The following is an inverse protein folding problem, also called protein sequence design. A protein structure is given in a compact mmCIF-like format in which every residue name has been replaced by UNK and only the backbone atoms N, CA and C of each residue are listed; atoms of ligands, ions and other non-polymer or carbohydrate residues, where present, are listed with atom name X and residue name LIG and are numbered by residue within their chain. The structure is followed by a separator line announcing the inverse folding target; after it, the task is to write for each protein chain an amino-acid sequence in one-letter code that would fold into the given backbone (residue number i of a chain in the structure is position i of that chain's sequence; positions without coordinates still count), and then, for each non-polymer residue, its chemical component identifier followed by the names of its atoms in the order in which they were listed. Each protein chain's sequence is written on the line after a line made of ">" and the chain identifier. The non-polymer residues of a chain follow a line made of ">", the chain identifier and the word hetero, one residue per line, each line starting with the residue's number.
data_IF_110814189466
#
_entry.id   IF_110814189466
#
_cell.length_a   1.000
_cell.length_b   1.000
_cell.length_c   1.000
_cell.angle_alpha   90.00
_cell.angle_beta   90.00
_cell.angle_gamma   90.00
#
_symmetry.space_group_name_H-M   'P 1'
#
loop_
_entity.id
_entity.type
_entity.pdbx_description
1 polymer ?
#
# COMPACT_ATOMS: atom_id res chain seq x y z
N UNK A 1 -37.73 15.91 19.73
CA UNK A 1 -37.24 15.47 18.72
C UNK A 1 -36.12 15.17 18.43
N UNK A 2 -35.40 14.12 18.62
CA UNK A 2 -34.00 13.11 18.69
C UNK A 2 -33.34 13.21 17.08
N UNK A 3 -32.41 14.48 16.73
CA UNK A 3 -31.28 14.40 15.89
C UNK A 3 -30.35 13.15 15.90
N UNK A 4 -30.74 11.93 15.08
CA UNK A 4 -29.54 11.20 15.04
C UNK A 4 -28.77 11.96 13.95
N UNK A 5 -27.31 12.79 14.05
CA UNK A 5 -26.52 12.92 13.07
C UNK A 5 -25.85 11.66 12.71
N UNK A 6 -26.10 10.91 11.37
CA UNK A 6 -25.18 10.22 11.06
C UNK A 6 -23.65 10.24 10.77
N UNK A 7 -22.78 9.85 11.27
CA UNK A 7 -21.37 10.43 11.01
C UNK A 7 -21.08 9.75 9.65
N UNK A 8 -20.83 10.68 8.26
CA UNK A 8 -20.54 10.54 7.57
C UNK A 8 -18.58 10.19 7.11
N UNK A 9 -18.59 9.79 6.28
CA UNK A 9 -16.78 9.65 5.84
C UNK A 9 -15.91 10.98 5.65
N UNK A 10 -16.90 11.96 5.21
CA UNK A 10 -16.78 13.16 5.24
C UNK A 10 -16.01 14.24 7.09
N UNK A 11 -16.94 13.54 7.74
CA UNK A 11 -16.84 13.88 9.32
C UNK A 11 -15.44 13.63 9.51
N UNK A 12 -15.28 12.63 9.49
CA UNK A 12 -13.87 11.47 9.86
C UNK A 12 -13.19 12.29 9.30
N UNK A 13 -13.07 12.91 7.77
CA UNK A 13 -12.00 13.23 7.57
C UNK A 13 -11.64 15.05 7.54
N UNK A 14 -12.73 15.50 8.14
CA UNK A 14 -12.71 16.54 8.48
C UNK A 14 -12.26 16.71 10.22
N UNK A 15 -12.41 15.04 10.75
CA UNK A 15 -11.74 15.28 12.41
C UNK A 15 -10.28 14.91 12.15
N UNK A 16 -9.68 14.22 11.06
CA UNK A 16 -8.06 13.78 11.00
C UNK A 16 -7.52 15.16 10.51
N UNK A 17 -8.12 16.30 9.55
CA UNK A 17 -7.56 17.36 9.41
C UNK A 17 -7.23 18.42 10.96
N UNK A 18 -8.41 18.46 11.44
CA UNK A 18 -8.57 18.87 12.84
C UNK A 18 -7.32 18.38 13.65
N UNK A 19 -6.98 16.86 13.93
CA UNK A 19 -6.07 16.11 14.78
C UNK A 19 -4.53 16.74 14.10
N UNK A 20 -4.58 17.14 12.80
CA UNK A 20 -3.23 17.39 11.83
C UNK A 20 -2.88 19.48 12.53
N UNK A 21 -3.93 20.35 12.74
CA UNK A 21 -3.68 20.95 13.43
C UNK A 21 -3.53 21.48 14.58
N UNK A 22 -3.49 20.76 15.63
CA UNK A 22 -3.65 20.50 16.93
C UNK A 22 -2.23 20.10 17.52
N UNK A 23 -1.57 19.14 16.15
CA UNK A 23 -0.34 18.78 16.36
C UNK A 23 0.77 20.05 16.64
N UNK A 24 1.62 19.58 17.90
CA UNK A 24 2.15 21.16 18.28
C UNK A 24 3.75 21.02 17.13
N UNK A 25 4.23 22.13 16.67
CA UNK A 25 5.33 22.76 15.93
C UNK A 25 6.85 22.23 16.98
N UNK A 26 7.13 21.49 16.51
CA UNK A 26 8.63 20.99 17.20
C UNK A 26 9.40 22.18 17.23
N UNK A 27 9.82 23.12 18.30
CA UNK A 27 10.26 24.37 18.50
C UNK A 27 12.00 24.21 18.44
N UNK A 28 12.34 24.86 18.07
CA UNK A 28 14.05 25.01 17.95
C UNK A 28 14.89 26.10 17.27
N UNK A 29 14.49 27.40 17.42
CA UNK A 29 15.51 28.71 17.72
C UNK A 29 15.07 30.17 17.44
N UNK A 30 14.53 30.88 18.72
CA UNK A 30 14.16 32.07 18.71
C UNK A 30 15.87 32.90 18.90
N UNK A 31 16.05 33.89 18.08
CA UNK A 31 17.05 34.89 18.49
C UNK A 31 16.46 36.01 17.55
N UNK A 32 17.02 37.07 18.25
CA UNK A 32 16.55 38.30 17.59
C UNK A 32 17.05 39.26 16.48
N UNK A 33 16.57 39.66 15.72
CA UNK A 33 17.00 40.07 14.60
C UNK A 33 17.15 41.50 14.80
N UNK A 34 18.66 42.10 15.27
CA UNK A 34 18.94 43.32 15.37
C UNK A 34 19.15 43.70 14.30
N UNK A 35 18.43 44.76 13.33
CA UNK A 35 18.93 45.27 12.01
C UNK A 35 20.38 46.01 12.12
N UNK A 36 21.16 45.38 11.14
CA UNK A 36 22.59 46.30 10.49
C UNK A 36 22.57 46.08 9.23
N UNK A 37 23.57 47.20 8.76
CA UNK A 37 22.92 47.67 7.12
C UNK A 37 23.85 46.54 6.27
N UNK A 38 22.75 46.39 4.90
CA UNK A 38 23.58 46.18 3.77
C UNK A 38 24.69 46.32 3.65
N UNK A 39 25.71 45.63 2.87
CA UNK A 39 26.60 45.03 2.97
C UNK A 39 26.94 44.30 1.57
N UNK A 40 26.78 44.96 0.22
CA UNK A 40 27.18 44.55 -1.07
C UNK A 40 28.30 43.62 -0.93
N UNK A 41 28.37 42.57 -1.71
CA UNK A 41 29.63 41.87 -1.87
C UNK A 41 29.58 40.90 -2.60
N UNK A 42 29.90 41.21 -3.82
CA UNK A 42 30.41 40.19 -4.89
C UNK A 42 29.99 39.01 -5.61
N UNK A 43 29.47 38.10 -6.58
CA UNK A 43 29.09 37.09 -6.44
C UNK A 43 29.83 35.94 -6.03
N UNK A 44 29.42 35.13 -5.58
CA UNK A 44 30.51 33.70 -4.88
C UNK A 44 29.75 32.80 -5.87
N UNK A 45 31.06 32.40 -7.14
CA UNK A 45 30.14 31.22 -7.97
C UNK A 45 30.23 29.72 -7.04
N UNK A 46 29.31 29.24 -6.47
CA UNK A 46 28.97 27.94 -6.10
C UNK A 46 29.85 27.16 -6.96
N UNK A 47 31.17 26.46 -5.92
CA UNK A 47 31.63 25.42 -6.80
C UNK A 47 31.49 24.02 -6.34
N UNK A 48 31.88 23.56 -7.03
CA UNK A 48 31.37 22.10 -7.57
C UNK A 48 31.38 21.51 -6.16
N UNK A 49 32.49 21.32 -5.01
CA UNK A 49 32.90 20.93 -4.17
C UNK A 49 31.59 21.29 -3.00
N UNK A 50 31.07 22.47 -3.12
CA UNK A 50 30.15 22.82 -2.21
C UNK A 50 28.88 22.41 -2.78
N UNK A 51 28.36 22.52 -3.97
CA UNK A 51 27.08 21.21 -4.48
C UNK A 51 27.27 19.64 -3.43
N UNK A 52 28.35 19.86 -4.22
CA UNK A 52 28.42 17.96 -3.62
C UNK A 52 28.65 17.90 -1.90
N UNK A 53 29.14 18.83 -1.09
CA UNK A 53 29.10 18.54 0.09
C UNK A 53 27.63 18.90 0.74
N UNK A 54 26.82 19.56 0.05
CA UNK A 54 25.27 20.26 0.44
C UNK A 54 24.55 18.63 -0.09
N UNK A 55 25.08 17.96 -1.48
CA UNK A 55 24.15 16.83 -1.60
C UNK A 55 24.60 15.78 -0.48
N UNK A 56 25.65 15.52 -0.63
CA UNK A 56 25.91 14.58 0.73
C UNK A 56 25.08 14.89 1.98
N UNK A 57 25.08 15.92 2.54
CA UNK A 57 24.29 16.45 4.10
C UNK A 57 22.91 15.97 3.25
N UNK A 58 21.96 16.16 2.21
CA UNK A 58 20.60 16.02 2.24
C UNK A 58 20.83 14.71 1.76
N UNK A 59 21.47 13.91 1.61
CA UNK A 59 21.47 12.26 1.57
C UNK A 59 21.74 12.02 3.06
N UNK A 60 22.71 12.23 3.44
CA UNK A 60 22.37 11.66 5.34
C UNK A 60 21.56 12.61 6.01
N UNK A 61 20.81 13.41 5.57
CA UNK A 61 19.55 14.08 5.99
C UNK A 61 18.25 12.81 6.15
N UNK A 62 18.06 12.81 4.59
CA UNK A 62 17.56 11.77 4.06
C UNK A 62 17.55 10.53 4.66
N UNK A 63 18.57 9.59 4.69
CA UNK A 63 18.94 8.06 5.29
C UNK A 63 18.17 8.34 6.79
N UNK A 64 18.90 9.75 7.58
CA UNK A 64 18.19 9.44 8.97
C UNK A 64 16.89 9.61 9.21
N UNK A 65 16.08 10.43 8.38
CA UNK A 65 14.96 10.45 8.56
C UNK A 65 14.04 9.19 8.41
N UNK A 66 14.43 8.73 6.91
CA UNK A 66 13.93 6.55 7.11
C UNK A 66 14.28 6.29 7.83
N UNK A 67 15.06 5.82 8.52
CA UNK A 67 15.71 5.32 9.63
C UNK A 67 15.15 5.60 10.72
N UNK A 68 15.28 7.23 11.17
CA UNK A 68 13.99 7.55 12.43
C UNK A 68 12.62 6.92 12.23
N UNK A 69 12.13 6.77 10.45
CA UNK A 69 10.63 6.14 10.63
C UNK A 69 10.52 5.12 10.93
N UNK A 70 11.63 4.31 10.26
CA UNK A 70 11.40 2.59 10.79
C UNK A 70 11.59 2.28 11.81
N UNK A 71 13.05 2.97 12.72
CA UNK A 71 12.85 2.76 14.34
C UNK A 71 12.19 2.82 14.83
N UNK A 72 11.20 4.29 14.67
CA UNK A 72 10.13 4.28 15.24
C UNK A 72 8.59 3.66 15.30
N UNK A 73 8.35 3.10 14.46
CA UNK A 73 7.16 2.17 13.51
C UNK A 73 7.37 1.53 14.33
N UNK A 74 8.72 0.62 14.21
CA UNK A 74 9.49 -0.72 14.91
C UNK A 74 9.07 -0.70 16.55
N UNK A 75 9.03 0.16 17.14
CA UNK A 75 9.07 0.73 18.15
C UNK A 75 7.67 0.83 18.94
N UNK A 76 7.09 1.76 18.18
CA UNK A 76 5.53 1.50 17.95
C UNK A 76 4.71 0.47 17.88
N UNK A 77 4.93 -0.40 17.24
CA UNK A 77 4.82 -1.72 17.10
C UNK A 77 4.62 -2.70 18.64
N UNK A 78 6.05 -2.44 18.67
CA UNK A 78 7.15 -3.37 20.11
C UNK A 78 5.67 -2.43 21.25
N UNK A 79 5.33 -1.35 21.19
CA UNK A 79 4.74 -0.80 22.00
C UNK A 79 3.49 -0.88 22.43
N UNK A 80 2.68 -1.44 21.59
CA UNK A 80 1.16 -1.97 21.02
C UNK A 80 1.32 -3.68 21.14
N UNK A 81 2.56 -3.89 21.38
CA UNK A 81 2.59 -5.24 21.51
C UNK A 81 2.59 -5.59 23.32
N UNK A 82 3.44 -4.53 24.01
CA UNK A 82 3.48 -4.58 25.36
C UNK A 82 2.14 -4.46 26.26
N UNK A 83 1.44 -4.16 25.02
CA UNK A 83 -0.40 -3.23 26.30
C UNK A 83 -1.54 -4.06 25.81
N UNK A 84 -1.02 -5.09 25.11
CA UNK A 84 -2.52 -6.10 24.87
C UNK A 84 -1.77 -7.79 24.60
N UNK A 85 -2.28 -8.72 24.51
CA UNK A 85 -1.94 -9.75 24.21
C UNK A 85 -1.16 -9.95 22.67
N UNK A 86 0.23 -9.88 22.77
CA UNK A 86 0.78 -9.91 21.33
C UNK A 86 0.27 -10.08 19.73
N UNK A 87 -0.02 -9.07 18.89
CA UNK A 87 -0.62 -8.57 17.79
C UNK A 87 -0.13 -9.71 17.01
N UNK A 88 -0.74 -10.46 15.86
CA UNK A 88 -0.17 -11.10 15.25
C UNK A 88 0.42 -10.77 14.05
N UNK A 89 -0.15 -9.29 13.78
CA UNK A 89 -0.20 -8.55 12.69
C UNK A 89 1.48 -7.74 12.85
N UNK A 90 1.86 -7.05 14.45
CA UNK A 90 2.98 -6.45 14.58
C UNK A 90 4.01 -7.19 14.00
N UNK A 91 3.72 -8.65 14.35
CA UNK A 91 5.52 -9.32 14.45
C UNK A 91 5.58 -9.62 12.83
N UNK A 92 4.38 -9.54 11.79
CA UNK A 92 4.48 -9.38 10.22
C UNK A 92 5.22 -8.17 9.73
N UNK A 93 4.56 -7.28 10.50
CA UNK A 93 4.65 -5.32 9.83
C UNK A 93 6.26 -5.00 10.75
N UNK A 94 6.91 -5.70 11.30
CA UNK A 94 8.23 -5.37 12.23
C UNK A 94 9.16 -6.20 11.13
N UNK A 95 9.01 -7.70 10.54
CA UNK A 95 9.35 -8.36 9.16
C UNK A 95 9.78 -7.59 8.58
N UNK A 96 8.50 -6.92 7.88
CA UNK A 96 8.35 -6.14 6.41
C UNK A 96 9.02 -5.13 7.04
N UNK A 97 9.36 -4.38 7.51
CA UNK A 97 10.08 -2.80 7.80
C UNK A 97 11.72 -3.51 7.86
N UNK A 98 11.98 -4.41 8.86
CA UNK A 98 13.29 -4.95 8.75
C UNK A 98 14.06 -5.47 7.75
N UNK A 99 12.90 -6.35 6.63
CA UNK A 99 13.28 -6.45 5.21
C UNK A 99 13.75 -5.17 4.21
N UNK A 100 12.33 -4.13 4.21
CA UNK A 100 12.64 -3.25 3.56
C UNK A 100 13.74 -1.84 4.36
N UNK A 101 14.54 -2.64 5.62
CA UNK A 101 15.61 -1.86 6.19
C UNK A 101 16.58 -2.24 5.57
N UNK A 102 17.07 -3.84 6.10
CA UNK A 102 18.35 -4.68 5.74
C UNK A 102 18.68 -4.50 4.26
N UNK A 103 18.29 -4.38 3.08
CA UNK A 103 18.06 -4.69 2.10
C UNK A 103 19.25 -2.84 1.27
N UNK A 104 19.67 -2.49 1.78
CA UNK A 104 20.45 -1.10 1.98
C UNK A 104 22.07 -1.90 1.84
N UNK A 105 21.93 -2.83 2.13
CA UNK A 105 23.73 -3.32 2.18
C UNK A 105 24.07 -3.14 0.48
N UNK A 106 25.20 -2.54 0.09
CA UNK A 106 25.46 -2.33 -1.55
C UNK A 106 26.26 -3.57 -1.97
N UNK A 107 25.15 -3.65 -2.79
CA UNK A 107 25.04 -5.15 -3.49
C UNK A 107 26.32 -4.31 -4.49
N UNK A 108 27.69 -4.75 -4.91
CA UNK A 108 28.57 -4.54 -5.79
C UNK A 108 28.42 -3.25 -6.79
N UNK A 109 29.03 -2.48 -6.39
CA UNK A 109 30.06 -1.80 -7.29
C UNK A 109 31.04 -2.34 -7.77
N UNK A 110 30.61 -3.35 -8.77
CA UNK A 110 31.56 -3.94 -9.76
C UNK A 110 31.21 -3.51 -11.39
N UNK A 111 32.17 -2.28 -11.32
CA UNK A 111 32.50 -2.44 -13.13
C UNK A 111 31.32 -2.29 -14.17
N UNK A 112 31.20 -0.73 -14.23
CA UNK A 112 31.43 -0.34 -15.53
C UNK A 112 31.41 1.52 -15.18
N UNK A 113 32.40 2.04 -15.33
CA UNK A 113 32.55 3.20 -15.97
C UNK A 113 31.61 3.89 -16.85
N UNK A 114 30.29 4.76 -16.56
CA UNK A 114 29.58 5.12 -17.07
C UNK A 114 30.02 7.14 -16.57
N UNK A 115 30.60 8.02 -16.36
CA UNK A 115 30.37 9.31 -16.34
C UNK A 115 29.15 9.80 -15.98
N UNK A 116 29.03 10.17 -14.68
CA UNK A 116 27.61 10.88 -13.94
C UNK A 116 27.46 12.25 -14.87
N UNK A 117 26.93 12.25 -15.43
CA UNK A 117 26.25 13.40 -16.19
C UNK A 117 24.82 13.35 -15.04
N UNK A 118 24.40 14.50 -14.91
CA UNK A 118 23.39 14.99 -13.87
C UNK A 118 21.92 14.09 -14.70
N UNK A 119 21.63 12.92 -14.63
CA UNK A 119 20.05 12.67 -15.11
C UNK A 119 19.72 12.05 -14.17
N UNK A 120 18.26 11.87 -13.91
CA UNK A 120 17.65 12.33 -12.99
C UNK A 120 17.41 10.86 -12.58
N UNK A 121 17.12 10.05 -11.46
CA UNK A 121 16.54 8.71 -11.09
C UNK A 121 16.05 7.75 -12.13
N UNK A 122 16.65 7.11 -12.72
CA UNK A 122 15.85 6.38 -13.99
C UNK A 122 14.77 5.57 -13.08
N UNK A 123 13.51 5.93 -13.14
CA UNK A 123 12.43 5.79 -13.04
C UNK A 123 11.92 4.53 -13.64
N UNK A 124 12.70 3.51 -13.98
CA UNK A 124 12.57 2.11 -14.44
C UNK A 124 12.28 0.77 -13.73
N UNK A 125 11.84 -0.12 -14.24
CA UNK A 125 11.65 -1.52 -13.56
C UNK A 125 12.33 -2.29 -14.47
N UNK A 126 12.50 -3.46 -14.17
CA UNK A 126 13.47 -4.41 -15.13
C UNK A 126 12.70 -4.57 -15.74
N UNK A 127 13.22 -5.16 -16.93
CA UNK A 127 12.47 -5.59 -18.48
C UNK A 127 11.44 -7.22 -17.83
N UNK A 128 12.12 -7.95 -16.58
CA UNK A 128 11.49 -9.16 -16.43
C UNK A 128 10.93 -9.01 -15.09
N UNK A 129 10.93 -7.65 -14.43
CA UNK A 129 10.36 -7.82 -12.83
C UNK A 129 9.65 -8.08 -13.23
N UNK A 130 9.23 -9.23 -11.66
CA UNK A 130 8.08 -9.58 -11.58
C UNK A 130 7.04 -10.75 -12.09
N UNK A 131 8.01 -10.50 -13.10
CA UNK A 131 7.19 -11.78 -14.34
C UNK A 131 7.18 -13.00 -14.00
N UNK A 132 8.41 -14.07 -13.23
CA UNK A 132 8.76 -15.31 -12.86
C UNK A 132 7.61 -15.58 -11.65
N UNK A 133 7.49 -14.61 -10.57
CA UNK A 133 6.65 -14.66 -9.32
C UNK A 133 5.35 -14.71 -9.71
N UNK A 134 4.68 -13.45 -10.25
CA UNK A 134 3.56 -13.34 -10.82
C UNK A 134 3.24 -14.00 -11.67
N UNK A 135 3.63 -14.72 -12.96
CA UNK A 135 3.17 -15.29 -14.43
C UNK A 135 2.48 -14.54 -14.46
N UNK A 136 2.47 -13.33 -14.47
CA UNK A 136 2.12 -12.63 -15.20
C UNK A 136 2.48 -11.61 -16.36
N UNK A 137 2.29 -11.33 -17.61
CA UNK A 137 3.09 -10.63 -18.91
C UNK A 137 2.80 -9.06 -18.09
N UNK A 138 3.56 -8.16 -18.79
CA UNK A 138 3.18 -6.54 -18.89
C UNK A 138 2.08 -6.22 -19.03
N UNK A 139 1.51 -6.47 -20.06
CA UNK A 139 0.44 -6.01 -20.60
C UNK A 139 -0.82 -6.59 -19.81
N UNK A 140 -1.00 -7.44 -18.87
CA UNK A 140 -1.87 -7.09 -18.02
C UNK A 140 -1.96 -6.74 -16.76
N UNK A 141 -0.15 -6.45 -16.27
CA UNK A 141 0.40 -6.13 -15.02
C UNK A 141 -0.50 -5.25 -14.23
N UNK A 142 -0.47 -4.11 -15.24
CA UNK A 142 -0.75 -2.63 -14.03
C UNK A 142 -2.20 -3.22 -12.97
N UNK A 143 -3.02 -3.29 -13.69
CA UNK A 143 -4.15 -3.50 -12.85
C UNK A 143 -4.25 -4.63 -11.42
N UNK A 144 -3.50 -5.64 -12.21
CA UNK A 144 -3.31 -6.90 -11.21
C UNK A 144 -2.76 -6.92 -10.25
N UNK A 145 -1.42 -6.16 -10.52
CA UNK A 145 -0.72 -5.60 -9.40
C UNK A 145 -1.30 -4.84 -8.41
N UNK A 146 -1.79 -3.66 -9.27
CA UNK A 146 -2.82 -2.87 -8.06
C UNK A 146 -4.14 -3.60 -6.94
N UNK A 147 -4.78 -4.39 -7.79
CA UNK A 147 -5.72 -5.42 -6.95
C UNK A 147 -5.11 -6.28 -6.09
N UNK A 148 -3.92 -7.15 -6.28
CA UNK A 148 -2.93 -8.14 -5.95
C UNK A 148 -3.40 -8.44 -4.33
N UNK A 149 -3.27 -7.13 -3.08
CA UNK A 149 -3.37 -6.89 -1.72
C UNK A 149 -4.65 -7.47 -1.82
N UNK A 150 -5.72 -6.49 -2.46
CA UNK A 150 -6.99 -6.71 -1.98
C UNK A 150 -7.66 -8.19 -1.91
N UNK A 151 -7.09 -9.00 -2.43
CA UNK A 151 -7.84 -10.19 -3.27
C UNK A 151 -7.14 -11.16 -2.02
N UNK A 152 -6.11 -10.91 -1.47
CA UNK A 152 -5.61 -11.40 -0.02
C UNK A 152 -6.60 -11.10 1.02
N UNK A 153 -6.67 -9.67 1.61
CA UNK A 153 -8.00 -9.56 2.15
C UNK A 153 -9.25 -10.00 1.91
N UNK A 154 -9.83 -10.09 0.60
CA UNK A 154 -10.99 -10.60 0.54
C UNK A 154 -10.85 -12.14 0.83
N UNK A 155 -9.80 -13.25 0.67
CA UNK A 155 -10.07 -14.35 0.80
C UNK A 155 -9.51 -14.40 2.43
N UNK A 156 -8.39 -13.59 3.49
CA UNK A 156 -9.21 -13.57 4.54
C UNK A 156 -10.13 -13.51 5.28
N UNK A 157 -10.73 -12.63 4.87
CA UNK A 157 -12.77 -12.48 5.22
C UNK A 157 -13.19 -13.45 4.97
N UNK A 158 -13.12 -14.07 3.84
CA UNK A 158 -14.02 -15.55 3.53
C UNK A 158 -13.43 -16.97 4.29
N UNK A 159 -12.29 -16.76 4.70
CA UNK A 159 -11.63 -17.31 6.10
C UNK A 159 -12.71 -17.69 6.87
N UNK A 160 -12.33 -16.28 7.31
CA UNK A 160 -13.04 -15.80 8.73
C UNK A 160 -14.51 -16.34 8.65
N UNK A 161 -15.45 -16.09 7.96
CA UNK A 161 -16.97 -16.37 7.79
C UNK A 161 -17.34 -17.92 7.60
N UNK A 162 -16.52 -18.17 6.22
CA UNK A 162 -16.55 -19.63 6.32
C UNK A 162 -16.13 -20.66 7.49
N UNK A 163 -15.10 -20.35 7.64
CA UNK A 163 -14.81 -21.45 9.08
C UNK A 163 -15.44 -21.37 10.24
N UNK A 164 -17.02 -20.20 10.52
CA UNK A 164 -17.29 -20.49 11.16
C UNK A 164 -17.07 -19.29 12.34
N UNK A 165 -15.93 -18.81 12.59
CA UNK A 165 -15.05 -18.20 13.63
C UNK A 165 -16.25 -16.84 13.51
N UNK A 166 -16.41 -16.30 12.25
CA UNK A 166 -17.68 -14.95 13.23
C UNK A 166 -18.97 -15.05 13.25
N UNK A 167 -19.27 -16.23 13.09
CA UNK A 167 -20.88 -17.06 14.02
C UNK A 167 -20.56 -17.37 15.58
N UNK A 168 -19.60 -17.12 16.11
CA UNK A 168 -19.17 -17.82 17.68
C UNK A 168 -18.39 -16.21 18.07
N UNK A 169 -17.83 -15.44 17.66
CA UNK A 169 -17.24 -14.34 17.77
C UNK A 169 -18.17 -13.49 18.53
N UNK A 170 -17.43 -12.75 19.58
CA UNK A 170 -18.39 -11.65 20.44
C UNK A 170 -18.58 -10.62 19.67
N UNK A 171 -19.78 -9.63 20.58
CA UNK A 171 -20.42 -8.43 20.01
C UNK A 171 -19.26 -7.74 19.39
N UNK A 172 -17.76 -7.16 20.29
CA UNK A 172 -16.91 -6.32 20.48
C UNK A 172 -16.18 -6.90 18.88
N UNK A 173 -16.03 -8.33 18.79
CA UNK A 173 -15.40 -9.03 17.70
C UNK A 173 -15.71 -8.71 16.13
N UNK A 174 -17.42 -8.87 16.64
CA UNK A 174 -18.07 -8.47 15.15
C UNK A 174 -18.13 -6.93 14.55
N UNK A 175 -18.17 -6.20 15.90
CA UNK A 175 -17.93 -4.72 15.65
C UNK A 175 -16.68 -4.39 14.97
N UNK A 176 -15.79 -5.14 15.24
CA UNK A 176 -14.21 -4.86 14.60
C UNK A 176 -14.21 -5.40 13.11
N UNK A 177 -15.15 -6.09 13.25
CA UNK A 177 -15.09 -6.88 11.92
C UNK A 177 -15.59 -5.91 10.71
N UNK A 178 -16.85 -5.54 11.20
CA UNK A 178 -17.59 -4.38 10.50
C UNK A 178 -16.83 -3.61 9.80
N UNK A 179 -15.93 -2.82 11.20
CA UNK A 179 -15.09 -1.66 11.23
C UNK A 179 -13.85 -2.33 9.91
N UNK A 180 -13.78 -3.08 10.10
CA UNK A 180 -12.19 -3.44 9.35
C UNK A 180 -13.37 -3.70 7.78
N UNK A 181 -14.39 -4.19 7.31
CA UNK A 181 -14.90 -3.76 6.44
C UNK A 181 -15.24 -2.81 5.57
N UNK A 182 -16.03 -1.83 6.24
CA UNK A 182 -15.95 -0.42 6.30
C UNK A 182 -14.50 0.12 5.62
N UNK A 183 -13.23 0.10 6.63
CA UNK A 183 -11.92 0.30 6.20
C UNK A 183 -11.50 -0.26 5.02
N UNK A 184 -11.91 -1.57 4.42
CA UNK A 184 -11.49 -2.31 3.53
C UNK A 184 -12.41 -1.37 2.17
N UNK A 185 -13.60 -0.93 2.33
CA UNK A 185 -14.69 -0.70 1.32
C UNK A 185 -13.89 1.04 0.71
N UNK A 186 -13.44 1.32 1.62
CA UNK A 186 -12.63 2.77 1.87
C UNK A 186 -11.71 2.87 0.92
N UNK A 187 -10.71 1.80 1.43
CA UNK A 187 -9.32 1.43 0.62
C UNK A 187 -9.84 0.80 -0.50
N UNK A 188 -11.04 -0.08 -0.97
CA UNK A 188 -10.71 0.09 -2.41
C UNK A 188 -11.39 1.70 -3.62
N UNK A 189 -12.02 2.48 -2.86
CA UNK A 189 -12.21 3.65 -3.18
C UNK A 189 -11.06 4.25 -3.77
N UNK A 190 -10.11 4.20 -2.66
CA UNK A 190 -8.62 5.29 -2.96
C UNK A 190 -7.97 4.03 -4.06
N UNK A 191 -8.15 3.03 -4.34
CA UNK A 191 -7.60 2.10 -5.01
C UNK A 191 -7.93 2.55 -6.68
N UNK A 192 -9.28 2.94 -6.41
CA UNK A 192 -9.40 3.65 -7.88
C UNK A 192 -9.06 4.81 -8.12
N UNK A 193 -8.55 5.50 -7.34
CA UNK A 193 -8.13 6.82 -7.07
C UNK A 193 -7.16 6.66 -7.98
N UNK A 194 -5.58 5.65 -7.94
CA UNK A 194 -4.69 5.08 -8.01
C UNK A 194 -4.28 4.80 -9.41
N UNK A 195 -6.00 3.68 -9.95
CA UNK A 195 -5.84 3.09 -10.90
C UNK A 195 -6.38 4.43 -12.24
N UNK A 196 -7.10 5.01 -11.80
CA UNK A 196 -7.66 5.92 -12.66
C UNK A 196 -5.77 7.40 -13.01
N UNK A 197 -5.08 7.19 -11.80
CA UNK A 197 -4.03 7.99 -12.19
C UNK A 197 -3.30 6.94 -13.23
N UNK A 198 -3.13 6.22 -13.00
CA UNK A 198 -2.52 5.03 -13.90
C UNK A 198 -3.05 4.91 -15.26
N UNK A 199 -4.24 4.95 -15.35
CA UNK A 199 -4.74 5.16 -16.95
C UNK A 199 -4.78 6.30 -17.39
N UNK A 200 -4.71 7.76 -16.77
CA UNK A 200 -4.20 9.03 -17.43
C UNK A 200 -2.69 8.65 -17.85
N UNK A 201 -2.09 8.39 -16.94
CA UNK A 201 -0.38 8.55 -17.18
C UNK A 201 -0.25 7.35 -18.33
N UNK A 202 -1.06 6.19 -18.55
CA UNK A 202 -0.55 5.57 -19.63
C UNK A 202 -1.21 5.79 -20.74
N UNK A 203 -1.88 6.47 -20.62
CA UNK A 203 -3.01 7.59 -22.02
C UNK A 203 -2.13 8.74 -22.34
N UNK A 204 -1.23 9.09 -21.79
CA UNK A 204 -0.42 10.35 -21.86
C UNK A 204 0.76 9.67 -22.69
N UNK A 205 1.41 8.58 -22.29
CA UNK A 205 2.44 7.80 -23.20
C UNK A 205 1.82 7.36 -24.18
N UNK A 206 0.80 6.08 -24.70
CA UNK A 206 0.53 5.81 -26.02
C UNK A 206 -0.46 7.19 -26.94
N UNK A 207 -0.66 8.43 -26.29
CA UNK A 207 -1.16 9.09 -27.18
C UNK A 207 -2.58 9.03 -27.59
N UNK A 208 -3.45 8.47 -26.81
CA UNK A 208 -4.28 7.92 -26.48
C UNK A 208 -5.37 7.95 -25.31
N UNK A 209 -6.68 8.52 -25.51
CA UNK A 209 -7.36 8.43 -24.35
C UNK A 209 -7.80 7.05 -23.60
N UNK A 210 -7.50 6.56 -22.76
CA UNK A 210 -7.60 5.10 -21.92
C UNK A 210 -8.53 5.41 -21.12
N UNK A 211 -10.01 4.66 -20.75
CA UNK A 211 -11.01 5.22 -20.02
C UNK A 211 -11.52 4.10 -19.63
N UNK A 212 -11.71 3.35 -18.36
CA UNK A 212 -12.17 3.00 -17.88
C UNK A 212 -13.80 2.86 -16.90
N UNK A 213 -14.57 2.27 -17.81
CA UNK A 213 -16.25 2.59 -16.79
C UNK A 213 -16.62 1.48 -16.29
N UNK A 214 -16.19 1.54 -14.99
CA UNK A 214 -16.61 0.40 -14.17
C UNK A 214 -18.03 0.64 -13.31
N UNK A 215 -18.85 -0.35 -13.00
CA UNK A 215 -20.27 0.05 -12.22
C UNK A 215 -20.55 -0.67 -11.12
N UNK A 216 -19.76 0.40 -9.81
CA UNK A 216 -19.49 -0.31 -8.29
C UNK A 216 -21.02 0.14 -7.57
N UNK A 217 -22.20 0.00 -8.16
CA UNK A 217 -23.28 0.08 -8.31
C UNK A 217 -23.80 -0.67 -7.37
N UNK A 218 -23.64 -2.16 -8.01
CA UNK A 218 -24.31 -3.44 -7.13
C UNK A 218 -23.15 -3.65 -6.34
N UNK A 219 -21.87 -3.54 -6.06
CA UNK A 219 -21.50 -3.94 -4.89
C UNK A 219 -21.45 -2.83 -4.03
N UNK A 220 -21.60 -1.61 -4.25
CA UNK A 220 -21.83 -0.91 -3.09
C UNK A 220 -23.36 -1.15 -2.63
N UNK A 221 -24.29 -1.37 -3.00
CA UNK A 221 -25.76 -2.00 -2.80
C UNK A 221 -25.40 -3.21 -1.90
N UNK A 222 -24.42 -4.04 -1.90
CA UNK A 222 -24.13 -5.42 -1.67
C UNK A 222 -23.17 -4.90 -0.33
N UNK A 223 -22.67 -3.67 -0.03
CA UNK A 223 -21.92 -3.46 1.13
C UNK A 223 -23.00 -2.59 2.07
N UNK A 224 -23.88 -2.05 1.55
CA UNK A 224 -25.01 -1.13 2.19
C UNK A 224 -26.07 -2.21 2.90
N UNK A 225 -26.00 -2.95 2.05
CA UNK A 225 -26.94 -3.91 2.42
C UNK A 225 -26.34 -5.13 3.74
N UNK A 226 -25.20 -5.60 3.56
CA UNK A 226 -24.65 -6.07 4.69
C UNK A 226 -24.23 -5.12 5.97
N UNK A 227 -23.84 -4.19 5.89
CA UNK A 227 -23.73 -3.33 7.51
C UNK A 227 -25.28 -3.17 8.03
N UNK A 228 -26.26 -3.50 7.43
CA UNK A 228 -27.87 -3.32 7.61
C UNK A 228 -28.04 -4.53 8.88
N UNK A 229 -27.36 -5.57 8.29
CA UNK A 229 -27.62 -6.92 8.74
C UNK A 229 -26.34 -7.02 10.06
N UNK A 230 -25.47 -5.93 10.47
CA UNK A 230 -24.39 -6.38 11.06
C UNK A 230 -25.25 -6.48 12.77
N UNK A 231 -26.42 -5.61 12.46
CA UNK A 231 -27.26 -5.87 14.60
C UNK A 231 -28.33 -6.82 14.34
N UNK A 232 -28.58 -7.36 12.95
CA UNK A 232 -29.50 -8.63 12.73
C UNK A 232 -29.06 -9.64 13.43
N UNK A 233 -30.12 -10.34 13.92
CA UNK A 233 -29.83 -11.84 14.62
C UNK A 233 -31.27 -12.61 12.91
N UNK A 234 -30.38 -13.74 13.02
CA UNK A 234 -28.91 -14.76 13.01
C UNK A 234 -27.81 -13.69 12.42
N UNK A 235 -26.86 -13.80 12.84
CA UNK A 235 -25.34 -13.10 12.61
C UNK A 235 -24.71 -13.77 11.34
N UNK A 236 -25.17 -14.68 11.17
CA UNK A 236 -24.96 -15.76 10.20
C UNK A 236 -25.49 -15.23 8.43
N UNK A 237 -26.36 -13.67 8.81
CA UNK A 237 -26.97 -13.57 7.47
C UNK A 237 -25.80 -12.32 7.08
N UNK A 238 -25.46 -11.65 8.19
CA UNK A 238 -24.37 -10.76 8.19
C UNK A 238 -23.24 -10.83 7.13
N UNK A 239 -22.41 -12.20 7.71
CA UNK A 239 -21.73 -13.41 7.19
C UNK A 239 -22.07 -13.54 5.38
N UNK A 240 -23.26 -13.76 5.39
CA UNK A 240 -23.89 -14.08 3.91
C UNK A 240 -23.83 -12.82 2.93
N UNK A 241 -24.48 -11.50 3.68
CA UNK A 241 -23.81 -10.48 2.59
C UNK A 241 -22.70 -10.17 2.71
N UNK A 242 -22.08 -10.47 3.66
CA UNK A 242 -20.42 -9.85 3.26
C UNK A 242 -19.98 -10.70 2.12
N UNK A 243 -19.98 -11.94 2.60
CA UNK A 243 -20.04 -13.32 0.92
C UNK A 243 -20.31 -12.36 -0.44
N UNK A 244 -21.30 -12.21 -0.09
CA UNK A 244 -22.27 -11.50 -1.65
C UNK A 244 -21.34 -10.47 -2.38
N UNK A 245 -21.29 -9.42 -1.43
CA UNK A 245 -20.43 -8.41 -1.39
C UNK A 245 -18.76 -8.32 -2.12
N UNK A 246 -18.23 -9.21 -1.43
CA UNK A 246 -16.53 -9.74 -1.67
C UNK A 246 -17.04 -10.57 -2.94
N UNK A 247 -17.80 -11.35 -3.38
CA UNK A 247 -17.58 -11.99 -4.24
C UNK A 247 -18.21 -10.93 -5.73
N UNK A 248 -19.39 -9.96 -5.86
CA UNK A 248 -19.50 -9.31 -6.87
C UNK A 248 -17.90 -7.99 -6.90
N UNK A 249 -17.78 -7.57 -5.73
CA UNK A 249 -16.64 -6.79 -5.85
C UNK A 249 -15.14 -7.67 -6.31
N UNK A 250 -15.04 -8.87 -6.36
CA UNK A 250 -13.91 -9.41 -7.05
C UNK A 250 -13.86 -9.94 -8.12
N UNK A 251 -15.45 -10.22 -9.08
CA UNK A 251 -15.86 -10.05 -10.26
C UNK A 251 -15.85 -9.05 -10.35
N UNK A 252 -15.77 -7.79 -10.55
CA UNK A 252 -16.23 -6.37 -10.70
C UNK A 252 -14.10 -6.19 -11.36
N UNK A 253 -13.59 -6.29 -9.99
CA UNK A 253 -12.01 -5.85 -10.45
C UNK A 253 -11.43 -7.04 -11.29
N UNK A 254 -11.89 -8.45 -11.83
CA UNK A 254 -11.65 -9.36 -12.44
C UNK A 254 -12.17 -8.57 -14.25
N UNK A 255 -13.04 -8.01 -14.07
CA UNK A 255 -13.50 -7.81 -15.53
C UNK A 255 -12.71 -6.62 -15.54
N UNK A 256 -12.17 -5.65 -14.37
CA UNK A 256 -11.69 -4.60 -14.84
C UNK A 256 -10.48 -4.80 -15.74
N UNK A 257 -9.94 -6.05 -15.01
CA UNK A 257 -8.46 -6.17 -15.21
C UNK A 257 -8.73 -6.74 -17.20
N UNK A 258 -9.54 -7.54 -17.19
CA UNK A 258 -9.68 -7.99 -18.12
C UNK A 258 -9.78 -7.01 -19.40
N UNK A 259 -10.88 -6.20 -18.97
CA UNK A 259 -11.18 -5.29 -19.93
C UNK A 259 -9.78 -4.87 -20.25
N UNK A 260 -8.61 -4.21 -19.56
CA UNK A 260 -7.37 -3.27 -19.41
C UNK A 260 -6.68 -4.47 -20.38
N UNK A 261 -6.40 -5.53 -19.96
CA UNK A 261 -5.60 -6.71 -20.51
C UNK A 261 -6.13 -6.93 -22.04
N UNK A 262 -7.47 -6.40 -22.32
CA UNK A 262 -7.91 -6.74 -23.82
C UNK A 262 -7.32 -5.24 -24.49
N UNK A 263 -7.66 -4.14 -24.13
CA UNK A 263 -6.97 -3.04 -24.64
C UNK A 263 -5.52 -2.97 -25.01
N UNK A 264 -4.97 -3.44 -23.89
CA UNK A 264 -3.27 -3.44 -24.09
C UNK A 264 -2.76 -4.08 -24.88
N UNK A 265 -3.68 -5.13 -25.79
CA UNK A 265 -2.94 -6.58 -26.68
C UNK A 265 -2.98 -5.53 -28.55
N UNK A 266 -3.83 -4.37 -28.23
CA UNK A 266 -4.27 -3.80 -29.19
C UNK A 266 -3.76 -2.46 -29.12
N UNK A 267 -3.37 -1.53 -28.05
CA UNK A 267 -3.22 -0.31 -27.94
C UNK A 267 -2.16 0.21 -27.62
N UNK A 268 -1.16 -0.56 -26.87
CA UNK A 268 -0.67 -0.25 -25.59
C UNK A 268 0.64 -1.68 -26.10
N UNK A 269 2.70 -0.78 -26.05
CA UNK A 269 3.14 -2.14 -25.59
C UNK A 269 3.27 -2.67 -23.77
N UNK A 270 4.26 -3.74 -23.42
CA UNK A 270 4.94 -3.71 -22.19
C UNK A 270 5.98 -2.37 -22.04
N UNK A 271 6.56 -1.87 -23.12
CA UNK A 271 7.11 -0.69 -22.07
C UNK A 271 6.46 0.33 -21.59
N UNK A 272 5.06 0.53 -22.35
CA UNK A 272 4.03 1.79 -21.84
C UNK A 272 3.61 1.26 -20.41
N UNK A 273 3.24 -0.08 -20.45
CA UNK A 273 2.70 -0.56 -19.24
C UNK A 273 3.92 -0.49 -18.11
N UNK A 274 5.33 -0.90 -18.14
CA UNK A 274 6.22 -0.55 -17.88
C UNK A 274 6.62 0.85 -17.23
N UNK A 275 6.64 1.95 -17.79
CA UNK A 275 6.57 3.18 -17.55
C UNK A 275 5.69 3.85 -17.22
N UNK A 276 4.11 3.19 -17.23
CA UNK A 276 3.20 3.77 -16.35
C UNK A 276 3.01 3.31 -14.88
N UNK A 277 3.38 2.31 -14.87
CA UNK A 277 3.52 1.55 -13.46
C UNK A 277 4.60 2.24 -12.71
N UNK A 278 6.28 2.85 -13.67
CA UNK A 278 7.13 3.16 -12.57
C UNK A 278 6.62 4.53 -12.00
N UNK A 279 5.88 5.56 -13.64
CA UNK A 279 5.70 7.06 -13.42
C UNK A 279 4.54 7.00 -12.08
N UNK A 280 3.60 6.20 -12.23
CA UNK A 280 2.62 6.17 -11.05
C UNK A 280 3.24 6.13 -9.79
N UNK A 281 4.33 5.28 -9.40
CA UNK A 281 4.72 5.38 -7.99
C UNK A 281 6.19 6.31 -7.40
N UNK A 282 6.16 6.68 -8.81
CA UNK A 282 7.20 7.80 -8.54
C UNK A 282 7.28 8.71 -8.50
N UNK A 283 5.51 8.67 -8.67
CA UNK A 283 5.20 10.33 -8.46
C UNK A 283 3.98 10.67 -7.30
N UNK A 284 3.90 9.66 -6.49
CA UNK A 284 3.41 9.31 -5.19
C UNK A 284 4.06 10.46 -4.51
N UNK A 285 3.51 10.98 -3.19
CA UNK A 285 3.66 12.21 -2.59
C UNK A 285 3.37 11.75 -1.25
N UNK A 286 4.31 12.48 -0.25
CA UNK A 286 4.01 11.79 1.47
C UNK A 286 2.38 12.33 1.67
N UNK A 287 1.76 13.08 1.12
CA UNK A 287 0.64 13.46 1.18
C UNK A 287 -0.49 12.56 0.29
N UNK A 288 -0.41 11.91 0.06
CA UNK A 288 -1.06 10.84 -0.98
C UNK A 288 -2.56 10.39 -0.33
N UNK A 289 -3.67 10.44 -0.16
CA UNK A 289 -4.34 9.93 0.44
C UNK A 289 -4.75 8.66 0.27
N UNK A 290 -4.24 7.78 -0.73
CA UNK A 290 -3.95 6.33 -1.34
C UNK A 290 -3.00 5.71 -0.51
N UNK A 291 -2.02 6.70 0.47
CA UNK A 291 -0.74 6.26 0.44
C UNK A 291 -1.00 5.01 1.71
N UNK A 292 -2.04 4.49 2.22
CA UNK A 292 -2.44 3.00 3.24
C UNK A 292 -2.33 1.80 1.71
N UNK A 293 -3.21 2.13 0.55
CA UNK A 293 -3.14 1.26 -0.10
C UNK A 293 -1.39 0.95 -0.67
N UNK A 294 -0.80 2.12 -1.09
CA UNK A 294 0.84 2.13 -1.16
C UNK A 294 1.55 0.99 0.09
N UNK A 295 1.53 1.39 1.66
CA UNK A 295 1.94 0.58 1.90
C UNK A 295 1.32 -0.94 2.64
N UNK A 296 0.25 -1.03 1.79
CA UNK A 296 -0.46 -2.41 1.23
C UNK A 296 -0.08 -2.96 1.08
N UNK A 297 0.37 -2.75 -0.51
CA UNK A 297 0.56 -3.48 -1.72
C UNK A 297 2.81 -3.67 -1.27
N UNK A 298 3.03 -2.71 -0.54
CA UNK A 298 4.27 -2.98 -0.46
C UNK A 298 4.67 -3.96 0.63
N UNK A 299 3.58 -4.11 1.47
CA UNK A 299 3.66 -5.11 2.64
C UNK A 299 3.42 -6.35 2.33
N UNK A 300 2.69 -6.23 0.99
CA UNK A 300 2.10 -7.99 0.20
C UNK A 300 3.14 -8.25 -0.73
N UNK A 301 4.16 -7.24 -1.36
CA UNK A 301 5.11 -7.49 -2.17
C UNK A 301 6.46 -8.92 -1.70
N UNK A 302 7.07 -8.77 -0.49
CA UNK A 302 7.91 -9.24 0.05
C UNK A 302 7.17 -11.14 0.36
N UNK A 303 6.16 -11.27 0.44
CA UNK A 303 5.33 -12.58 -0.35
C UNK A 303 5.26 -13.15 -1.27
N UNK A 304 5.14 -12.21 -2.03
CA UNK A 304 4.55 -12.41 -3.36
C UNK A 304 6.11 -12.55 -4.52
N UNK A 305 7.03 -11.86 -4.43
CA UNK A 305 7.54 -11.25 -5.46
C UNK A 305 9.43 -11.41 -4.42
N UNK A 306 10.39 -11.83 -5.62
CA UNK A 306 11.89 -11.89 -4.81
C UNK A 306 12.31 -10.88 -4.75
N UNK A 307 13.45 -10.71 -3.92
CA UNK A 307 13.97 -9.25 -2.74
C UNK A 307 14.32 -8.76 -3.75
N UNK A 308 15.03 -8.79 -4.89
CA UNK A 308 15.29 -8.20 -5.89
C UNK A 308 14.32 -7.17 -5.96
N UNK A 309 13.33 -8.03 -6.80
CA UNK A 309 11.75 -6.85 -7.50
C UNK A 309 11.61 -6.38 -6.41
N UNK A 310 11.10 -6.69 -5.24
CA UNK A 310 10.80 -5.81 -3.78
C UNK A 310 11.56 -4.50 -4.02
N UNK A 311 12.71 -4.83 -4.07
CA UNK A 311 13.87 -3.53 -3.99
C UNK A 311 13.78 -2.52 -5.29
N UNK A 312 13.48 -3.28 -6.42
CA UNK A 312 13.77 -2.44 -7.67
C UNK A 312 12.30 -1.31 -7.48
N UNK A 313 11.46 -2.39 -6.85
CA UNK A 313 9.77 -1.37 -7.09
C UNK A 313 9.89 0.13 -6.02
N UNK A 314 10.41 -0.70 -4.73
CA UNK A 314 10.83 0.42 -3.63
C UNK A 314 11.78 1.42 -4.21
N UNK A 315 12.67 1.06 -5.03
CA UNK A 315 13.62 2.38 -6.04
C UNK A 315 12.90 3.41 -6.36
N UNK A 316 11.78 3.17 -6.35
CA UNK A 316 10.64 4.17 -7.44
C UNK A 316 10.41 5.63 -6.22
N UNK A 317 10.17 5.11 -5.70
CA UNK A 317 9.86 5.95 -4.44
C UNK A 317 10.92 7.46 -4.03
N UNK A 318 10.48 8.53 -4.29
CA UNK A 318 11.29 9.32 -3.15
C UNK A 318 11.41 9.26 -1.22
N UNK A 319 12.32 9.84 -1.37
CA UNK A 319 12.58 9.19 0.32
C UNK A 319 11.67 9.62 1.37
N UNK A 320 10.76 10.71 0.92
CA UNK A 320 9.57 11.56 1.80
C UNK A 320 8.89 10.03 1.85
N UNK A 321 8.15 9.61 0.93
CA UNK A 321 7.19 8.20 0.46
C UNK A 321 7.89 7.33 1.11
N UNK A 322 9.22 6.95 0.93
CA UNK A 322 9.77 5.77 2.20
C UNK A 322 9.47 5.99 3.19
N UNK A 323 9.41 7.01 3.62
CA UNK A 323 9.42 7.29 5.08
C UNK A 323 7.56 7.40 5.95
N UNK A 324 7.33 7.50 4.61
CA UNK A 324 5.31 7.36 4.52
C UNK A 324 5.04 6.06 5.01
N UNK A 325 6.01 5.40 3.92
CA UNK A 325 5.60 3.77 3.92
C UNK A 325 6.37 3.20 5.08
N UNK A 326 7.40 3.09 5.68
CA UNK A 326 7.67 3.01 7.00
C UNK A 326 7.55 3.54 8.10
N UNK A 327 6.05 4.69 7.87
CA UNK A 327 5.90 5.50 9.28
C UNK A 327 4.28 5.30 8.95
N UNK A 328 3.64 6.37 8.77
CA UNK A 328 2.30 6.74 9.33
C UNK A 328 1.30 5.76 7.94
N UNK A 329 1.59 5.31 6.97
CA UNK A 329 0.82 4.60 6.19
C UNK A 329 1.23 3.40 6.80
N UNK A 330 2.35 2.75 7.12
CA UNK A 330 2.23 1.31 7.26
C UNK A 330 1.44 1.08 9.24
N UNK A 331 1.50 2.25 9.66
CA UNK A 331 0.34 2.22 10.99
C UNK A 331 -0.78 2.38 10.69
N UNK A 332 -1.63 3.04 9.56
CA UNK A 332 -2.90 3.40 9.40
C UNK A 332 -2.95 1.63 9.07
N UNK A 333 -2.09 1.02 8.06
CA UNK A 333 -2.20 -0.44 7.41
C UNK A 333 -2.14 -1.35 8.98
N UNK A 334 -1.32 -1.02 9.86
CA UNK A 334 -1.58 -2.04 11.14
C UNK A 334 -2.94 -1.88 11.64
N UNK A 335 -3.34 -0.71 12.48
CA UNK A 335 -4.31 -0.37 12.92
C UNK A 335 -5.55 -1.03 11.74
N UNK A 336 -5.63 -1.26 10.63
CA UNK A 336 -6.40 -1.60 9.85
C UNK A 336 -6.78 -3.29 10.26
N UNK A 337 -5.15 -4.10 9.84
CA UNK A 337 -5.40 -5.16 10.73
C UNK A 337 -5.37 -5.48 12.01
N UNK A 338 -5.31 -5.05 12.61
CA UNK A 338 -5.56 -5.30 14.03
C UNK A 338 -7.04 -5.27 14.46
N UNK A 339 -8.05 -4.97 13.73
CA UNK A 339 -9.25 -5.27 13.78
C UNK A 339 -10.07 -6.46 13.40
N UNK A 340 -8.71 -7.28 12.54
CA UNK A 340 -9.25 -8.67 12.23
C UNK A 340 -8.17 -9.97 13.57
N UNK A 341 -7.53 -9.03 14.47
CA UNK A 341 -6.71 -9.94 14.98
C UNK A 341 -7.24 -11.12 15.97
N UNK A 342 -8.67 -10.92 16.58
CA UNK A 342 -9.13 -12.33 16.79
C UNK A 342 -9.24 -13.13 16.72
N UNK A 343 -9.22 -13.38 15.26
CA UNK A 343 -9.46 -14.04 13.93
C UNK A 343 -8.10 -14.60 13.57
N UNK A 344 -8.18 -16.25 13.54
CA UNK A 344 -7.00 -16.92 12.58
C UNK A 344 -6.13 -16.26 11.33
N UNK A 345 -5.91 -15.14 10.66
CA UNK A 345 -5.78 -14.48 9.82
C UNK A 345 -4.50 -14.82 9.67
N UNK A 346 -4.35 -15.51 7.93
CA UNK A 346 -2.33 -15.69 8.00
C UNK A 346 -2.24 -14.80 7.15
N UNK A 347 -1.39 -13.40 7.67
CA UNK A 347 -0.92 -12.85 6.35
C UNK A 347 0.45 -13.15 5.77
N UNK A 348 0.85 -14.12 6.23
CA UNK A 348 1.63 -14.64 4.72
C UNK A 348 1.11 -15.38 3.67
N UNK A 349 0.00 -15.39 3.62
CA UNK A 349 -0.75 -15.99 2.59
C UNK A 349 -0.66 -15.26 1.32
N UNK A 350 0.42 -16.12 0.05
CA UNK A 350 -0.08 -15.43 -1.02
C UNK A 350 -1.09 -16.31 -1.76
N UNK A 351 -1.70 -14.95 -2.10
CA UNK A 351 -2.74 -15.46 -3.42
C UNK A 351 -1.81 -15.95 -4.92
N UNK A 352 -1.02 -17.02 -5.16
CA UNK A 352 -0.82 -17.65 -6.48
C UNK A 352 -2.24 -18.12 -6.90
N UNK A 353 -2.37 -16.87 -7.68
CA UNK A 353 -3.48 -16.39 -8.75
C UNK A 353 -3.99 -17.79 -9.64
N UNK A 354 -4.58 -18.91 -9.17
CA UNK A 354 -4.80 -20.16 -9.86
C UNK A 354 -6.15 -20.52 -9.70
N UNK A 355 -7.20 -20.42 -10.54
CA UNK A 355 -8.33 -21.30 -10.21
C UNK A 355 -8.12 -22.73 -10.06
N UNK A 356 -7.42 -23.26 -10.05
CA UNK A 356 -7.02 -24.65 -9.51
C UNK A 356 -5.66 -24.70 -8.87
N UNK A 357 -5.66 -25.18 -7.59
CA UNK A 357 -4.26 -25.36 -7.08
C UNK A 357 -4.42 -26.80 -6.76
N UNK A 358 -2.65 -27.41 -7.54
CA UNK A 358 -2.93 -28.83 -6.91
C UNK A 358 -1.61 -28.97 -5.78
N UNK A 359 -2.42 -29.32 -4.54
CA UNK A 359 -1.31 -29.69 -3.04
C UNK A 359 -0.63 -30.80 -3.79
N UNK A 360 0.49 -30.75 -3.20
CA UNK A 360 1.37 -32.17 -3.52
C UNK A 360 2.19 -32.37 -1.93
N UNK A 361 0.84 -33.47 -1.43
CA UNK A 361 0.94 -34.06 -0.17
C UNK A 361 1.90 -34.92 -0.48
N UNK A 362 3.24 -35.31 1.01
CA UNK A 362 4.22 -36.38 0.97
C UNK A 362 3.21 -37.86 0.51
N UNK A 363 3.81 -38.82 0.01
CA UNK A 363 2.78 -39.74 -0.17
C UNK A 363 3.22 -40.49 1.18
N UNK A 364 2.46 -41.11 2.28
CA UNK A 364 2.12 -41.92 3.43
C UNK A 364 3.12 -42.75 3.26
N UNK A 365 4.50 -43.13 3.73
CA UNK A 365 5.40 -44.50 3.96
C UNK A 365 4.99 -45.62 4.74
N UNK A 366 3.96 -46.76 3.56
CA UNK A 366 3.56 -47.51 3.44
C UNK A 366 5.11 -48.32 4.35
N UNK A 367 5.32 -48.66 5.29
CA UNK A 367 6.29 -48.83 6.12
C UNK A 367 6.13 -51.03 5.11
N UNK A 368 7.19 -51.67 4.64
CA UNK A 368 7.01 -52.79 4.11
C UNK A 368 7.47 -53.85 5.08
#
# INVERSE_FOLDING_TARGET
>A
MKLTSTLTGRDLLESLQWFYEQSPPTTGSTSPIVASPIRQRRGSTVTQDQLHAVQLKIEAHQERTRDAGVLNTIAWLRAHDDEQTAPKATGFLASVLQFLHVTDDPVLATDSSSTKTSDKPSWRLPRHWAEHSLRVQWNELGYRLLNAPFYVDMMQARKIILSGELLYATDDECKAFASWLDGFFVHIELLQQLKQRFLRLKSALCGRQLTVSTQYGRANSLYNESIRFMHAKPIALYGEKVLEFLNELEMTLWDEEEAIADVNRHITNADDERHAVACLFAEVNATEPAGVVVAKLVAWMPQALDASDVRAFVQLFGDDVQSCISGIWLRAYAQHLHLLEAFEVDLSATTAYSRSRVDVSPLPSTSY
#
